data_IF_423075339326
#
_entry.id   IF_423075339326
#
_cell.length_a   1.000
_cell.length_b   1.000
_cell.length_c   1.000
_cell.angle_alpha   90.00
_cell.angle_beta   90.00
_cell.angle_gamma   90.00
#
_symmetry.space_group_name_H-M   'P 1'
#
loop_
_entity.id
_entity.type
_entity.pdbx_description
1 polymer ?
#
# COMPACT_ATOMS: atom_id res chain seq x y z
N UNK A 1 6.15 -7.63 14.16
CA UNK A 1 5.27 -7.46 12.97
C UNK A 1 3.85 -7.34 13.49
N UNK A 2 3.11 -6.69 12.95
CA UNK A 2 1.51 -6.85 13.31
C UNK A 2 0.95 -8.14 12.62
N UNK A 3 0.03 -8.81 13.72
CA UNK A 3 -0.54 -9.82 13.22
C UNK A 3 -1.79 -9.18 12.40
N UNK A 4 -2.33 -9.80 11.54
CA UNK A 4 -3.22 -9.22 10.48
C UNK A 4 -4.37 -9.88 11.22
N UNK A 5 -4.57 -10.86 11.74
CA UNK A 5 -6.05 -11.94 12.34
C UNK A 5 -6.49 -10.76 12.68
N UNK A 6 -8.31 -11.25 12.79
CA UNK A 6 -9.29 -9.78 13.33
C UNK A 6 -8.92 -8.38 12.94
N UNK A 7 -8.35 -7.74 12.49
CA UNK A 7 -7.78 -6.56 11.59
C UNK A 7 -8.52 -5.83 11.03
N UNK A 8 -9.54 -4.61 11.29
CA UNK A 8 -10.30 -4.17 10.10
C UNK A 8 -9.06 -3.40 9.32
N UNK A 9 -8.70 -3.75 7.81
CA UNK A 9 -8.10 -3.46 7.04
C UNK A 9 -8.78 -3.04 5.87
N UNK A 10 -8.24 -1.11 5.37
CA UNK A 10 -9.09 -0.56 4.33
C UNK A 10 -7.72 -0.20 3.08
N UNK A 11 -8.52 -1.12 1.99
CA UNK A 11 -7.62 -0.90 1.10
C UNK A 11 -8.22 0.09 -0.08
N UNK A 12 -7.89 0.98 0.11
CA UNK A 12 -7.83 2.73 -0.97
C UNK A 12 -7.18 2.49 -2.29
N UNK A 13 -7.42 1.53 -3.17
CA UNK A 13 -7.27 0.67 -4.42
C UNK A 13 -8.61 -0.14 -4.84
N UNK A 14 -8.89 -0.57 -6.13
CA UNK A 14 -9.37 -1.76 -6.46
C UNK A 14 -8.98 -2.11 -7.94
N UNK A 15 -7.33 -1.58 -8.26
CA UNK A 15 -6.46 -1.92 -9.55
C UNK A 15 -6.42 -3.82 -9.41
N UNK A 16 -6.55 -3.95 -10.44
CA UNK A 16 -5.94 -5.35 -10.91
C UNK A 16 -5.31 -5.85 -10.35
N UNK A 17 -4.32 -4.91 -10.38
CA UNK A 17 -2.58 -5.51 -10.43
C UNK A 17 -2.11 -4.89 -8.74
N UNK A 18 -2.64 -4.04 -8.05
CA UNK A 18 -2.46 -3.78 -6.98
C UNK A 18 -3.86 -4.15 -5.31
N UNK A 19 -4.57 -3.58 -6.07
CA UNK A 19 -5.55 -3.38 -4.86
C UNK A 19 -6.74 -5.03 -4.72
N UNK A 20 -6.92 -5.48 -5.78
CA UNK A 20 -7.60 -6.46 -5.64
C UNK A 20 -7.02 -7.65 -5.25
N UNK A 21 -5.70 -8.04 -5.52
CA UNK A 21 -4.60 -9.27 -5.46
C UNK A 21 -4.27 -9.08 -3.97
N UNK A 22 -4.05 -7.47 -3.19
CA UNK A 22 -3.70 -7.38 -2.00
C UNK A 22 -4.77 -7.41 -0.74
N UNK A 23 -5.71 -7.18 -1.12
CA UNK A 23 -7.20 -7.22 -0.51
C UNK A 23 -7.34 -8.73 -0.13
N UNK A 24 -7.20 -9.92 -1.08
CA UNK A 24 -7.35 -11.14 -1.19
C UNK A 24 -6.33 -11.82 0.01
N UNK A 25 -5.04 -11.27 -0.49
CA UNK A 25 -3.82 -12.23 0.24
C UNK A 25 -4.21 -11.55 2.36
N UNK A 26 -4.85 -10.42 2.18
CA UNK A 26 -4.85 -9.74 3.93
C UNK A 26 -6.15 -10.70 4.07
N UNK A 27 -7.02 -10.90 3.42
CA UNK A 27 -8.35 -11.79 3.59
C UNK A 27 -7.51 -12.80 4.28
N UNK A 28 -6.88 -13.20 2.98
CA UNK A 28 -6.14 -15.07 3.77
C UNK A 28 -5.27 -15.01 4.48
N UNK A 29 -4.67 -14.06 5.50
CA UNK A 29 -3.92 -13.78 6.59
C UNK A 29 -5.13 -13.13 7.96
N UNK A 30 -6.77 -13.46 7.75
CA UNK A 30 -7.55 -13.26 8.40
C UNK A 30 -7.84 -11.76 8.58
N UNK A 31 -7.81 -11.10 7.57
CA UNK A 31 -8.33 -9.82 8.60
C UNK A 31 -9.75 -9.55 7.51
N UNK A 32 -10.30 -8.53 8.15
CA UNK A 32 -11.54 -8.00 7.82
C UNK A 32 -11.50 -6.61 6.76
N UNK A 33 -11.30 -6.87 5.37
CA UNK A 33 -10.77 -6.36 4.29
C UNK A 33 -12.35 -5.31 4.01
N UNK A 34 -12.25 -4.08 3.71
CA UNK A 34 -12.84 -2.96 3.16
C UNK A 34 -12.34 -2.71 2.04
N UNK A 35 -12.72 -2.72 0.51
CA UNK A 35 -11.91 -2.21 -0.67
C UNK A 35 -12.80 -0.62 -0.84
N UNK A 36 -11.86 0.24 -1.15
CA UNK A 36 -12.80 1.51 -1.37
C UNK A 36 -12.08 1.89 -3.23
N UNK A 37 -12.95 2.95 -3.62
CA UNK A 37 -12.54 3.12 -5.02
C UNK A 37 -12.69 4.61 -5.38
N UNK A 38 -12.60 4.96 -6.24
CA UNK A 38 -13.10 6.32 -6.90
C UNK A 38 -14.74 6.87 -6.85
N UNK A 39 -15.51 6.01 -7.20
CA UNK A 39 -16.91 5.75 -6.82
C UNK A 39 -17.43 5.89 -5.24
N UNK A 40 -16.75 4.99 -4.06
CA UNK A 40 -17.18 4.70 -3.14
C UNK A 40 -17.82 6.61 -2.47
N UNK A 41 -18.80 6.16 -2.31
CA UNK A 41 -19.06 7.68 -1.47
C UNK A 41 -18.37 8.16 -0.21
N UNK A 42 -17.68 7.37 0.58
CA UNK A 42 -17.12 8.70 1.53
C UNK A 42 -15.65 7.39 2.05
N UNK A 43 -14.86 8.00 1.32
CA UNK A 43 -13.73 6.61 1.95
C UNK A 43 -13.74 6.88 2.92
N UNK A 44 -13.53 7.89 3.79
CA UNK A 44 -13.14 8.45 5.25
C UNK A 44 -14.40 7.89 6.03
N UNK A 45 -15.36 7.34 5.95
CA UNK A 45 -16.31 6.56 6.63
C UNK A 45 -15.37 5.22 6.71
N UNK A 46 -15.24 4.61 5.82
CA UNK A 46 -14.52 3.39 6.28
C UNK A 46 -13.23 2.91 6.89
N UNK A 47 -11.91 4.32 5.91
CA UNK A 47 -10.97 4.16 6.94
C UNK A 47 -10.63 5.03 8.05
N UNK A 48 -11.55 5.93 9.01
CA UNK A 48 -11.42 6.05 10.08
C UNK A 48 -11.95 4.96 11.28
N UNK A 49 -12.37 3.75 10.61
CA UNK A 49 -12.30 2.55 11.78
C UNK A 49 -11.18 1.65 11.50
N UNK A 50 -10.60 1.63 10.45
CA UNK A 50 -9.50 0.77 10.10
C UNK A 50 -8.11 0.94 10.58
N UNK A 51 -7.42 -0.80 11.40
CA UNK A 51 -6.58 -0.78 12.27
C UNK A 51 -5.24 -0.57 11.15
N UNK A 52 -5.66 -0.80 9.73
CA UNK A 52 -4.19 -1.19 9.04
C UNK A 52 -5.28 -0.09 7.25
N UNK A 53 -4.41 0.95 7.17
CA UNK A 53 -5.34 1.66 5.60
C UNK A 53 -4.23 1.61 4.97
N UNK A 54 -4.36 0.86 3.69
CA UNK A 54 -3.52 0.73 2.33
C UNK A 54 -3.77 1.75 1.47
N UNK A 55 -3.09 2.54 0.94
CA UNK A 55 -3.29 3.62 -0.25
C UNK A 55 -2.81 3.56 -1.70
N UNK A 56 -3.47 3.87 -2.82
CA UNK A 56 -2.60 3.41 -3.94
C UNK A 56 -4.13 3.38 -5.12
N UNK A 57 -4.16 5.45 -5.10
CA UNK A 57 -4.81 6.34 -5.80
C UNK A 57 -4.30 6.54 -7.42
N UNK A 58 -2.99 7.33 -6.68
CA UNK A 58 -1.92 8.06 -7.73
C UNK A 58 -2.67 9.24 -7.70
N UNK A 59 -3.25 10.20 -6.31
CA UNK A 59 -3.17 10.77 -6.25
C UNK A 59 -2.24 12.01 -5.07
N UNK A 60 -1.63 12.97 -5.09
CA UNK A 60 -1.09 13.38 -4.28
C UNK A 60 -1.61 13.79 -2.97
N UNK A 61 -1.34 13.26 -1.89
CA UNK A 61 -2.05 13.90 -0.27
C UNK A 61 -3.66 13.91 -0.50
N UNK A 62 -3.97 12.81 -1.23
CA UNK A 62 -5.31 12.26 -1.33
C UNK A 62 -5.81 11.33 0.29
N UNK A 63 -4.92 10.99 0.92
CA UNK A 63 -5.27 10.34 2.58
C UNK A 63 -4.95 11.44 3.70
N UNK A 64 -5.60 12.20 3.92
CA UNK A 64 -5.42 13.02 5.15
C UNK A 64 -5.68 12.88 6.57
N UNK A 65 -5.47 13.55 7.63
CA UNK A 65 -5.63 13.57 9.11
C UNK A 65 -6.81 13.26 9.55
N UNK A 66 -8.06 13.68 8.38
CA UNK A 66 -9.46 13.59 8.60
C UNK A 66 -9.95 12.29 8.45
N UNK A 67 -9.50 10.92 7.50
CA UNK A 67 -9.29 10.20 6.91
C UNK A 67 -8.80 8.60 7.86
N UNK A 68 -7.69 8.99 8.94
CA UNK A 68 -7.29 8.07 9.66
C UNK A 68 -7.83 7.81 11.09
N UNK A 69 -7.49 6.60 11.56
CA UNK A 69 -7.74 6.43 13.14
C UNK A 69 -6.74 6.78 13.57
N UNK A 70 -6.73 7.21 15.05
CA UNK A 70 -5.83 7.65 16.17
C UNK A 70 -5.12 6.18 16.25
N UNK A 71 -3.92 6.15 16.01
CA UNK A 71 -3.08 4.75 15.88
C UNK A 71 -3.08 3.93 14.76
N UNK A 72 -3.55 3.74 14.07
CA UNK A 72 -3.36 3.07 12.62
C UNK A 72 -1.89 2.91 12.23
N UNK A 73 -1.67 2.05 11.53
CA UNK A 73 -0.55 1.88 10.52
C UNK A 73 -1.05 1.84 9.42
N UNK A 74 -0.57 2.98 8.54
CA UNK A 74 -0.50 3.38 7.04
C UNK A 74 0.41 2.87 5.89
N UNK A 75 -0.12 2.32 5.10
CA UNK A 75 0.60 1.64 3.82
C UNK A 75 0.39 3.18 2.84
N UNK A 76 1.71 3.89 2.35
CA UNK A 76 1.42 4.37 0.88
C UNK A 76 1.93 3.72 0.04
N UNK A 77 1.43 3.45 -0.95
CA UNK A 77 2.15 2.65 -2.41
C UNK A 77 2.21 3.72 -3.36
N UNK A 78 1.56 4.90 -3.13
CA UNK A 78 1.49 5.81 -4.00
C UNK A 78 2.79 6.15 -4.35
N UNK A 79 3.15 6.60 -5.93
CA UNK A 79 4.20 7.17 -6.32
C UNK A 79 4.16 8.17 -7.68
N UNK A 80 4.06 10.10 -7.25
CA UNK A 80 3.47 11.02 -7.77
C UNK A 80 4.75 11.59 -8.22
N UNK A 81 4.90 12.21 -9.35
CA UNK A 81 5.80 12.99 -9.42
C UNK A 81 5.33 14.71 -8.82
N UNK A 82 5.87 15.57 -8.07
CA UNK A 82 4.99 16.47 -8.35
C UNK A 82 6.79 17.58 -8.47
N UNK A 83 6.02 18.75 -9.32
CA UNK A 83 6.96 19.83 -9.95
C UNK A 83 7.17 20.93 -8.42
N UNK A 84 8.66 21.48 -8.53
CA UNK A 84 8.79 22.24 -7.12
C UNK A 84 8.85 23.76 -8.12
N UNK A 85 8.36 24.98 -7.20
CA UNK A 85 8.20 25.93 -8.41
C UNK A 85 10.39 26.38 -8.75
N UNK A 86 10.93 25.62 -8.37
CA UNK A 86 12.83 25.94 -8.61
C UNK A 86 12.94 25.00 -10.13
N UNK A 87 11.32 24.13 -10.94
CA UNK A 87 11.67 23.03 -11.70
C UNK A 87 12.09 21.78 -11.41
N UNK A 88 12.44 21.25 -9.98
CA UNK A 88 12.91 20.58 -9.90
C UNK A 88 11.82 19.28 -9.55
N UNK A 89 11.53 17.78 -9.53
CA UNK A 89 10.56 17.39 -9.27
C UNK A 89 11.19 16.11 -7.90
N UNK A 90 9.80 16.51 -7.13
CA UNK A 90 9.91 15.34 -6.39
C UNK A 90 9.09 14.05 -5.97
N UNK A 91 9.41 13.63 -5.42
CA UNK A 91 8.74 11.79 -5.44
C UNK A 91 8.05 12.05 -4.23
N UNK A 92 6.45 12.03 -4.30
CA UNK A 92 5.32 12.24 -3.07
C UNK A 92 4.50 10.92 -3.15
N UNK A 93 4.07 10.71 -2.18
CA UNK A 93 3.14 9.62 -1.85
C UNK A 93 1.73 9.95 -2.00
N UNK A 94 0.46 9.22 -2.10
CA UNK A 94 -0.92 9.48 -2.20
C UNK A 94 -1.54 9.66 -0.58
N UNK A 95 -0.56 9.82 0.44
CA UNK A 95 -0.80 10.13 1.99
C UNK A 95 -0.32 11.82 2.15
N UNK A 96 -0.88 12.83 3.11
CA UNK A 96 -0.50 13.86 3.57
C UNK A 96 0.73 13.36 4.38
N UNK A 97 1.86 12.93 4.44
CA UNK A 97 2.75 12.04 5.55
C UNK A 97 3.25 13.25 6.66
N UNK A 98 3.26 14.69 6.14
CA UNK A 98 3.05 15.68 7.12
C UNK A 98 2.18 15.64 8.73
N UNK A 99 0.94 15.38 8.06
CA UNK A 99 0.03 15.61 9.34
C UNK A 99 -0.42 14.00 9.65
N UNK A 100 -0.58 13.43 8.77
CA UNK A 100 -1.20 11.84 9.03
C UNK A 100 0.03 11.49 9.96
N UNK A 101 0.84 11.71 9.94
CA UNK A 101 2.54 11.00 10.93
C UNK A 101 2.12 11.58 12.20
N UNK A 102 1.20 12.71 12.75
CA UNK A 102 0.70 12.80 14.54
C UNK A 102 -0.07 11.87 15.06
N UNK A 103 -0.96 11.24 13.98
CA UNK A 103 -2.30 10.45 14.19
C UNK A 103 -1.65 8.88 14.26
N UNK A 104 -1.46 8.27 12.98
CA UNK A 104 -0.78 7.65 12.74
C UNK A 104 0.43 6.58 13.73
N UNK A 105 -0.18 5.39 14.01
CA UNK A 105 1.13 4.87 14.86
C UNK A 105 2.46 4.55 13.95
N UNK A 106 2.28 4.02 12.31
CA UNK A 106 2.90 3.25 11.46
C UNK A 106 2.92 4.31 10.28
N UNK A 107 3.84 4.71 9.51
CA UNK A 107 3.24 5.35 7.96
C UNK A 107 4.63 4.36 7.52
N UNK A 108 4.43 4.17 6.05
CA UNK A 108 5.41 4.17 5.09
C UNK A 108 5.98 5.19 4.62
N UNK A 109 7.22 5.52 4.99
CA UNK A 109 7.58 6.90 3.34
C UNK A 109 7.88 6.92 2.20
N UNK A 110 7.41 7.73 1.27
CA UNK A 110 7.48 7.52 0.20
C UNK A 110 8.41 9.09 -0.40
N UNK A 111 9.91 8.81 -0.66
CA UNK A 111 9.78 7.68 -1.38
C UNK A 111 10.62 6.62 -0.29
N UNK A 112 10.92 5.02 -0.33
CA UNK A 112 12.11 4.41 0.70
C UNK A 112 11.39 3.46 1.22
N UNK A 113 9.75 3.49 0.96
CA UNK A 113 8.79 2.51 2.23
C UNK A 113 8.88 1.12 0.83
N UNK A 114 7.63 1.14 0.76
CA UNK A 114 7.15 0.09 -0.16
C UNK A 114 7.95 -0.43 -1.23
N UNK A 115 8.59 0.63 -2.42
CA UNK A 115 9.11 0.71 -3.40
C UNK A 115 10.09 -0.33 -3.26
N UNK A 116 11.16 -0.38 -2.23
CA UNK A 116 12.25 -1.04 -2.42
C UNK A 116 11.98 -2.34 -2.02
N UNK A 117 10.54 -2.48 -0.67
CA UNK A 117 10.67 -3.54 -0.18
C UNK A 117 10.08 -4.63 -2.12
N UNK A 118 9.11 -4.10 -2.72
CA UNK A 118 8.62 -4.90 -3.89
C UNK A 118 9.84 -4.88 -4.79
N UNK A 119 10.73 -4.32 -5.60
CA UNK A 119 12.33 -4.52 -6.00
C UNK A 119 12.95 -6.22 -5.19
N UNK A 120 13.22 -5.98 -4.11
CA UNK A 120 13.38 -7.00 -3.27
C UNK A 120 12.61 -8.51 -3.62
N UNK A 121 11.43 -8.56 -3.38
CA UNK A 121 10.39 -9.53 -3.74
C UNK A 121 10.43 -10.19 -5.26
N UNK A 122 10.19 -8.85 -5.92
CA UNK A 122 10.40 -9.50 -7.45
C UNK A 122 11.61 -9.75 -8.05
N UNK A 123 12.93 -9.83 -7.02
CA UNK A 123 14.41 -10.34 -7.39
C UNK A 123 14.53 -12.10 -6.78
N UNK A 124 13.45 -11.89 -5.65
CA UNK A 124 13.34 -13.30 -4.82
C UNK A 124 12.56 -14.18 -5.93
N UNK A 125 11.43 -13.43 -6.35
CA UNK A 125 10.51 -14.02 -7.09
C UNK A 125 11.08 -14.50 -8.52
N UNK A 126 11.79 -14.17 -8.62
CA UNK A 126 12.35 -14.60 -10.15
C UNK A 126 13.64 -15.43 -9.79
N UNK A 127 14.22 -15.34 -9.12
CA UNK A 127 15.11 -16.62 -8.57
C UNK A 127 14.36 -17.76 -8.01
N UNK A 128 13.54 -17.65 -7.28
CA UNK A 128 12.08 -19.22 -7.03
C UNK A 128 11.55 -19.86 -8.38
N UNK A 129 11.20 -18.63 -9.73
CA UNK A 129 10.81 -19.34 -10.50
C UNK A 129 11.73 -19.63 -11.43
N UNK A 130 12.87 -19.24 -11.67
CA UNK A 130 13.81 -19.83 -12.68
C UNK A 130 14.53 -21.55 -11.80
N UNK A 131 14.49 -21.43 -10.45
CA UNK A 131 15.01 -22.67 -9.90
C UNK A 131 13.57 -24.19 -10.14
N UNK A 132 12.68 -23.17 -10.26
CA UNK A 132 11.21 -23.94 -10.55
C UNK A 132 11.83 -24.98 -11.87
N UNK A 133 11.99 -23.65 -12.69
CA UNK A 133 12.21 -24.10 -13.99
C UNK A 133 12.98 -25.33 -14.38
N UNK A 134 13.91 -25.10 -13.74
CA UNK A 134 14.63 -26.44 -13.67
C UNK A 134 14.82 -27.51 -13.17
N UNK A 135 14.05 -27.62 -12.25
CA UNK A 135 13.25 -28.79 -11.43
C UNK A 135 12.64 -29.35 -12.25
N UNK A 136 11.78 -28.75 -12.71
CA UNK A 136 10.55 -29.08 -13.76
C UNK A 136 11.25 -29.38 -15.24
N UNK A 137 12.47 -29.58 -15.69
CA UNK A 137 13.27 -29.98 -16.65
C UNK A 137 13.19 -28.95 -17.45
N UNK A 138 12.64 -27.84 -17.51
CA UNK A 138 11.97 -26.61 -18.72
C UNK A 138 13.65 -25.83 -19.07
N UNK A 139 13.98 -25.54 -18.57
CA UNK A 139 15.43 -25.37 -18.75
C UNK A 139 17.01 -26.23 -17.78
N UNK A 140 17.86 -26.34 -19.15
CA UNK A 140 19.00 -26.84 -18.80
C UNK A 140 19.47 -26.23 -17.29
N UNK A 141 20.30 -26.73 -16.31
CA UNK A 141 21.31 -26.31 -15.39
C UNK A 141 22.51 -25.68 -15.63
#
# INVERSE_FOLDING_TARGET
GLQLQGLEVVMICHSEIVGKPAAFLLMAEGATVTVCHQMTRSVAMHSRRADVVVVAVGIPKFFGPDMVKPGAAVIDIGINQQELPNGRVRIVGDVDTDQVKEIASWITPVPGGVGPVTVGILMRNATIAHQRQIEAGWLAA
#
